data_IF_348020131771
#
_entry.id   IF_348020131771
#
_cell.length_a   1.000
_cell.length_b   1.000
_cell.length_c   1.000
_cell.angle_alpha   90.00
_cell.angle_beta   90.00
_cell.angle_gamma   90.00
#
_symmetry.space_group_name_H-M   'P 1'
#
loop_
_entity.id
_entity.type
_entity.pdbx_description
1 polymer ?
#
# COMPACT_ATOMS: atom_id res chain seq x y z
N UNK A 1 4.65 5.94 16.88
CA UNK A 1 3.48 5.51 16.97
C UNK A 1 3.47 4.38 16.79
N UNK A 2 3.14 3.67 17.80
CA UNK A 2 3.24 1.80 18.15
C UNK A 2 1.92 1.53 17.53
N UNK A 3 0.57 2.03 17.46
CA UNK A 3 -0.85 1.29 17.36
C UNK A 3 -1.31 2.75 15.65
N UNK A 4 -0.41 3.54 15.13
CA UNK A 4 -0.83 3.56 14.16
C UNK A 4 -1.11 3.01 12.98
N UNK A 5 -1.91 3.01 11.98
CA UNK A 5 -1.99 2.26 10.90
C UNK A 5 -2.26 3.59 9.52
N UNK A 6 -1.16 3.43 7.94
CA UNK A 6 -1.43 4.56 7.05
C UNK A 6 -2.89 3.80 6.27
N UNK A 7 -3.37 4.37 5.69
CA UNK A 7 -4.54 4.11 4.49
C UNK A 7 -3.63 4.94 3.51
N UNK A 8 -2.78 4.40 2.13
CA UNK A 8 -2.99 4.53 0.88
C UNK A 8 -3.71 4.62 -0.27
N UNK A 9 -4.68 5.70 -0.50
CA UNK A 9 -5.56 5.15 -1.14
C UNK A 9 -5.62 5.20 -2.93
N UNK A 10 -6.12 4.95 -3.92
CA UNK A 10 -5.60 5.58 -5.42
C UNK A 10 -6.19 7.04 -5.34
N UNK A 11 -5.20 7.64 -6.14
CA UNK A 11 -5.18 9.04 -6.02
C UNK A 11 -5.80 9.47 -6.93
N UNK A 12 -6.50 9.00 -8.06
CA UNK A 12 -7.40 9.06 -8.51
C UNK A 12 -9.18 8.81 -8.62
N UNK A 13 -9.14 8.65 -7.01
CA UNK A 13 -10.47 8.63 -5.62
C UNK A 13 -10.94 9.68 -5.17
N UNK A 14 -9.58 10.49 -5.24
CA UNK A 14 -9.81 11.66 -4.40
C UNK A 14 -11.38 12.70 -4.76
N UNK A 15 -11.61 12.96 -3.45
CA UNK A 15 -10.98 13.47 -2.38
C UNK A 15 -11.54 12.41 -1.80
N UNK A 16 -11.32 11.80 -0.57
CA UNK A 16 -11.91 11.07 0.12
C UNK A 16 -11.92 11.35 1.24
N UNK A 17 -13.04 10.92 2.22
CA UNK A 17 -13.87 11.50 3.22
C UNK A 17 -14.00 10.31 4.90
N UNK A 18 -14.10 10.37 5.67
CA UNK A 18 -14.16 9.73 6.65
C UNK A 18 -14.81 8.40 6.63
N UNK A 19 -16.33 8.62 5.58
CA UNK A 19 -17.78 8.22 6.03
C UNK A 19 -16.86 7.03 4.29
N UNK A 20 -16.24 7.20 3.60
CA UNK A 20 -15.85 6.19 2.50
C UNK A 20 -14.68 4.67 3.16
N UNK A 21 -14.49 5.18 4.77
CA UNK A 21 -13.84 3.90 5.57
C UNK A 21 -14.84 3.51 6.50
N UNK A 22 -15.93 3.86 6.65
CA UNK A 22 -16.84 3.60 7.33
C UNK A 22 -17.47 2.22 7.33
N UNK A 23 -18.18 2.04 6.09
CA UNK A 23 -18.30 0.54 5.79
C UNK A 23 -17.19 -0.91 6.05
N UNK A 24 -16.32 -0.14 5.35
CA UNK A 24 -14.96 -1.23 5.18
C UNK A 24 -14.24 -1.78 7.19
N UNK A 25 -13.92 -0.42 7.80
CA UNK A 25 -14.09 -0.96 9.25
C UNK A 25 -15.03 -1.64 10.09
N UNK A 26 -16.14 -1.46 9.98
CA UNK A 26 -17.44 -2.24 10.48
C UNK A 26 -17.17 -3.15 10.05
N UNK A 27 -17.07 -3.52 8.60
CA UNK A 27 -17.49 -5.30 7.72
C UNK A 27 -16.15 -5.53 8.63
N UNK A 28 -14.67 -5.17 8.72
CA UNK A 28 -13.84 -5.66 9.64
C UNK A 28 -13.88 -6.14 10.94
N UNK A 29 -14.85 -5.28 11.53
CA UNK A 29 -14.93 -5.04 13.03
C UNK A 29 -14.10 -4.22 13.82
N UNK A 30 -13.19 -3.37 13.39
CA UNK A 30 -12.47 -2.70 13.89
C UNK A 30 -12.73 -1.15 14.28
N UNK A 31 -14.17 -0.70 13.67
CA UNK A 31 -14.31 0.83 13.74
C UNK A 31 -14.78 1.19 15.34
N UNK A 32 -15.15 0.04 16.09
CA UNK A 32 -15.12 0.48 17.97
C UNK A 32 -13.68 0.57 18.06
N UNK A 33 -12.43 0.08 17.67
CA UNK A 33 -11.74 -0.06 18.01
C UNK A 33 -10.87 1.70 17.38
N UNK A 34 -11.16 2.55 16.46
CA UNK A 34 -10.70 3.31 16.29
C UNK A 34 -10.52 4.62 16.90
N UNK A 35 -9.17 5.35 17.29
CA UNK A 35 -9.32 6.53 18.30
C UNK A 35 -9.54 7.38 17.67
N UNK A 36 -8.73 7.21 16.41
CA UNK A 36 -8.82 8.70 15.53
C UNK A 36 -8.50 8.32 14.35
N UNK A 37 -8.74 9.03 13.48
CA UNK A 37 -8.61 8.94 12.00
C UNK A 37 -8.79 10.55 11.13
N UNK A 38 -7.32 10.38 10.66
CA UNK A 38 -7.53 11.84 10.12
C UNK A 38 -6.81 11.64 8.48
N UNK A 39 -6.82 12.66 7.69
CA UNK A 39 -6.18 13.07 6.17
C UNK A 39 -4.67 13.45 6.81
N UNK A 40 -4.00 12.94 6.68
CA UNK A 40 -2.52 13.27 6.40
C UNK A 40 -1.62 14.24 5.44
N UNK A 41 -2.00 13.64 4.00
CA UNK A 41 -1.18 14.40 2.94
C UNK A 41 -2.01 14.15 1.74
N UNK A 42 -2.40 15.38 0.89
CA UNK A 42 -3.69 15.45 -0.43
C UNK A 42 -4.41 14.22 -0.10
N UNK A 43 -5.33 14.44 1.19
CA UNK A 43 -6.22 13.52 0.82
C UNK A 43 -6.42 12.06 0.52
N UNK A 44 -5.24 11.78 -0.10
CA UNK A 44 -5.20 10.05 -0.27
C UNK A 44 -4.33 9.32 0.89
N UNK A 45 -3.92 10.12 1.36
CA UNK A 45 -2.69 9.36 2.29
C UNK A 45 -4.28 9.21 4.08
N UNK A 46 -4.12 8.71 4.89
CA UNK A 46 -5.12 8.62 6.23
C UNK A 46 -4.41 7.97 6.96
N UNK A 47 -4.29 8.63 8.18
CA UNK A 47 -3.50 8.24 9.41
C UNK A 47 -4.67 7.23 10.67
N UNK A 48 -5.30 6.22 10.94
CA UNK A 48 -5.68 5.86 12.14
C UNK A 48 -4.60 5.36 12.84
N UNK A 49 -5.40 6.04 14.44
CA UNK A 49 -4.78 5.31 15.54
C UNK A 49 -5.93 4.53 16.01
N UNK A 50 -5.24 3.22 16.34
CA UNK A 50 -6.00 2.18 17.29
C UNK A 50 -6.16 2.03 18.65
N UNK A 51 -6.99 1.62 19.10
CA UNK A 51 -6.84 1.42 20.61
C UNK A 51 -6.03 0.42 21.12
N UNK A 52 -6.22 -0.46 20.61
CA UNK A 52 -5.37 -2.13 20.95
C UNK A 52 -4.12 -1.78 19.92
N UNK A 53 -4.05 -3.05 20.29
CA UNK A 53 -2.24 -3.83 18.71
C UNK A 53 -3.39 -4.85 18.42
N UNK A 54 -3.99 -5.75 18.68
CA UNK A 54 -4.60 -6.37 17.92
C UNK A 54 -5.52 -5.88 17.15
N UNK A 55 -6.20 -4.81 17.59
CA UNK A 55 -7.01 -4.36 16.27
C UNK A 55 -6.15 -3.59 15.69
N UNK A 56 -5.24 -3.26 15.85
CA UNK A 56 -3.80 -2.61 14.58
C UNK A 56 -3.79 -4.10 13.87
N UNK A 57 -3.33 -5.08 14.18
CA UNK A 57 -2.68 -6.34 13.65
C UNK A 57 -3.69 -6.75 12.56
N UNK A 58 -5.26 -6.65 13.23
CA UNK A 58 -6.15 -7.54 12.20
C UNK A 58 -6.40 -6.30 11.00
N UNK A 59 -6.29 -5.27 10.91
CA UNK A 59 -6.30 -4.08 10.24
C UNK A 59 -5.18 -4.27 9.54
N UNK A 60 -4.36 -4.47 9.59
CA UNK A 60 -2.75 -4.75 8.59
C UNK A 60 -2.66 -5.94 8.24
N UNK A 61 -3.28 -7.10 8.86
CA UNK A 61 -3.45 -8.02 8.03
C UNK A 61 -4.32 -8.15 7.29
N UNK A 62 -5.22 -7.29 6.34
CA UNK A 62 -6.53 -7.39 5.61
C UNK A 62 -5.45 -6.45 4.52
N UNK A 63 -4.57 -6.16 4.43
CA UNK A 63 -3.63 -5.86 3.46
C UNK A 63 -3.85 -5.06 2.72
N UNK A 64 -4.82 -5.32 1.32
CA UNK A 64 -5.49 -4.23 0.76
C UNK A 64 -6.62 -4.66 0.70
N UNK A 65 -7.80 -3.70 0.81
CA UNK A 65 -8.76 -3.02 0.71
C UNK A 65 -9.82 -2.40 -0.65
N UNK A 66 -11.23 -2.11 -0.23
CA UNK A 66 -11.13 -1.37 -1.49
C UNK A 66 -12.40 -0.46 -0.93
N UNK A 67 -12.00 0.90 -1.37
CA UNK A 67 -12.46 2.07 -0.55
C UNK A 67 -12.98 3.03 -1.78
N UNK A 68 -14.19 3.31 -2.56
CA UNK A 68 -15.16 3.89 -3.49
C UNK A 68 -14.44 2.69 -4.80
N UNK A 69 -14.72 1.64 -4.56
CA UNK A 69 -14.53 0.67 -5.30
C UNK A 69 -12.99 0.73 -5.97
N UNK A 70 -12.15 1.48 -5.43
CA UNK A 70 -10.57 1.63 -5.88
C UNK A 70 -9.33 0.92 -4.30
N UNK A 71 -8.40 0.56 -5.27
CA UNK A 71 -7.42 -0.28 -4.63
C UNK A 71 -6.77 0.63 -3.15
N UNK A 72 -6.78 0.37 -1.67
CA UNK A 72 -6.44 1.08 -0.84
C UNK A 72 -5.62 0.27 -0.23
N UNK A 73 -4.28 0.44 -0.17
CA UNK A 73 -3.24 -0.46 1.11
C UNK A 73 -3.45 0.40 2.23
N UNK A 74 -3.61 -0.55 3.08
CA UNK A 74 -3.16 -0.94 4.26
C UNK A 74 -1.72 -1.02 4.91
N UNK A 75 -1.00 -0.06 5.67
CA UNK A 75 0.05 0.17 5.69
C UNK A 75 0.51 0.09 7.07
N UNK A 76 1.07 -0.61 8.07
CA UNK A 76 2.04 -0.92 9.54
C UNK A 76 2.54 0.27 8.70
N UNK A 77 2.59 1.66 9.69
CA UNK A 77 3.71 2.79 9.48
C UNK A 77 5.38 2.79 10.50
N UNK A 78 5.11 1.13 11.10
CA UNK A 78 6.16 0.79 11.80
C UNK A 78 7.05 -0.36 11.41
N UNK A 79 5.98 -0.86 10.28
CA UNK A 79 7.15 -1.61 9.68
C UNK A 79 8.11 -1.44 9.26
N UNK A 80 9.40 -1.78 8.78
CA UNK A 80 10.46 -1.27 7.98
C UNK A 80 10.52 -2.01 6.65
N UNK A 81 8.89 -3.04 6.34
CA UNK A 81 9.86 -3.72 5.08
C UNK A 81 8.65 -3.45 4.08
N UNK A 82 8.71 -2.39 2.92
CA UNK A 82 8.38 -1.88 1.70
C UNK A 82 8.57 -3.27 0.78
N UNK A 83 6.95 -3.70 0.07
CA UNK A 83 7.28 -4.25 -1.06
C UNK A 83 6.85 -3.00 -2.51
N UNK A 84 7.35 -3.05 -3.60
CA UNK A 84 7.26 -1.91 -4.13
C UNK A 84 7.58 -2.47 -5.16
N UNK A 85 6.62 -2.21 -6.91
CA UNK A 85 7.03 -2.22 -8.18
C UNK A 85 7.45 -0.66 -8.81
N UNK A 86 8.93 -1.36 -9.55
CA UNK A 86 9.56 -0.64 -10.28
C UNK A 86 9.09 -0.47 -11.19
N UNK A 87 8.47 0.70 -12.36
CA UNK A 87 8.16 1.02 -13.53
C UNK A 87 9.36 1.58 -14.61
N UNK A 88 9.15 1.03 -15.26
CA UNK A 88 10.42 1.65 -16.91
C UNK A 88 11.61 1.66 -16.15
N UNK A 89 11.95 0.85 -15.90
CA UNK A 89 13.46 0.50 -15.54
C UNK A 89 13.78 -0.46 -17.36
N UNK A 90 15.23 -0.11 -17.37
CA UNK A 90 15.90 -0.55 -18.86
C UNK A 90 16.53 -2.25 -18.83
N UNK A 91 15.97 -2.99 -20.21
CA UNK A 91 15.68 -4.49 -19.93
C UNK A 91 16.93 -5.01 -19.29
N UNK A 92 18.15 -4.20 -19.42
CA UNK A 92 19.60 -5.03 -19.25
C UNK A 92 20.18 -5.00 -17.81
N UNK A 93 19.32 -3.72 -17.06
CA UNK A 93 19.83 -3.70 -15.65
C UNK A 93 19.85 -4.81 -14.84
N UNK A 94 20.87 -4.94 -14.23
CA UNK A 94 20.82 -6.08 -13.05
C UNK A 94 20.65 -5.63 -11.81
N UNK A 95 20.21 -6.87 -11.66
CA UNK A 95 19.33 -6.98 -10.28
C UNK A 95 19.88 -6.39 -8.96
N UNK A 96 21.47 -6.32 -8.94
CA UNK A 96 22.37 -5.77 -8.18
C UNK A 96 22.45 -4.35 -8.35
N UNK A 97 22.30 -3.78 -9.62
CA UNK A 97 22.31 -2.12 -9.88
C UNK A 97 21.27 -1.55 -8.99
N UNK A 98 19.89 -2.28 -9.31
CA UNK A 98 19.11 -2.14 -8.25
C UNK A 98 19.09 -2.26 -6.98
N UNK A 99 19.70 -2.98 -6.47
CA UNK A 99 19.88 -3.28 -4.87
C UNK A 99 20.97 -1.94 -3.98
N UNK A 100 22.28 -1.44 -5.45
CA UNK A 100 22.67 -0.40 -5.21
C UNK A 100 21.61 0.77 -5.34
N UNK A 101 21.28 0.92 -6.11
CA UNK A 101 20.39 2.08 -6.22
C UNK A 101 19.39 2.46 -5.01
N UNK A 102 19.04 1.35 -4.48
CA UNK A 102 18.44 1.53 -2.92
C UNK A 102 19.13 1.13 -1.70
N UNK A 103 20.08 1.37 -1.65
CA UNK A 103 20.80 1.19 -0.55
C UNK A 103 20.89 1.95 0.32
N UNK A 104 20.41 3.47 0.20
CA UNK A 104 20.50 4.62 0.74
C UNK A 104 19.47 4.75 1.38
N UNK A 105 18.25 4.04 0.85
CA UNK A 105 16.76 4.12 1.63
C UNK A 105 16.27 2.93 2.19
N UNK A 106 17.23 2.01 2.44
CA UNK A 106 17.13 0.97 3.13
C UNK A 106 17.67 -0.56 2.50
N UNK A 107 17.87 -1.53 3.28
CA UNK A 107 18.68 -2.81 2.94
C UNK A 107 17.15 -3.49 1.81
N UNK A 108 17.85 -3.96 0.59
CA UNK A 108 16.94 -4.46 -0.55
C UNK A 108 16.84 -6.12 0.05
N UNK A 109 15.45 -6.44 0.84
CA UNK A 109 15.65 -8.08 0.62
C UNK A 109 15.97 -8.89 -0.77
N UNK A 110 14.70 -8.61 -1.04
CA UNK A 110 14.33 -9.47 -2.58
C UNK A 110 14.30 -8.36 -3.81
N UNK A 111 14.71 -9.23 -4.55
CA UNK A 111 14.54 -8.34 -6.31
C UNK A 111 14.00 -9.30 -7.01
N UNK A 112 12.49 -9.40 -7.71
CA UNK A 112 11.82 -10.47 -8.65
C UNK A 112 11.55 -9.64 -9.91
N UNK A 113 11.31 -10.21 -11.01
CA UNK A 113 11.29 -9.84 -12.37
C UNK A 113 9.64 -9.84 -11.86
N UNK A 114 9.00 -8.91 -12.31
CA UNK A 114 7.60 -8.43 -12.92
C UNK A 114 7.55 -8.74 -13.61
N UNK A 115 6.44 -9.37 -14.53
CA UNK A 115 5.45 -9.33 -15.55
C UNK A 115 5.42 -7.91 -16.44
N UNK A 116 5.88 -7.61 -17.71
CA UNK A 116 6.03 -6.50 -18.36
C UNK A 116 4.55 -6.93 -18.65
N UNK A 117 4.19 -5.89 -19.10
CA UNK A 117 2.58 -5.33 -19.52
C UNK A 117 3.08 -5.14 -21.32
N UNK A 118 4.59 -5.10 -21.64
CA UNK A 118 4.61 -4.32 -23.04
C UNK A 118 5.39 -5.64 -23.66
N UNK A 119 5.89 -6.89 -22.74
CA UNK A 119 6.55 -7.56 -23.33
C UNK A 119 5.02 -8.88 -23.92
N UNK A 120 3.80 -8.75 -22.89
CA UNK A 120 2.81 -9.54 -23.35
C UNK A 120 2.12 -8.59 -24.42
N UNK A 121 2.26 -7.89 -24.61
CA UNK A 121 1.53 -7.11 -26.24
C UNK A 121 2.48 -7.63 -27.16
N UNK A 122 3.71 -7.48 -27.09
CA UNK A 122 4.75 -8.01 -28.85
C UNK A 122 4.72 -9.30 -28.32
N UNK A 123 4.85 -10.64 -27.55
CA UNK A 123 4.12 -12.05 -27.43
C UNK A 123 2.76 -11.84 -27.76
N UNK A 124 2.15 -11.42 -28.32
CA UNK A 124 0.52 -12.10 -28.81
C UNK A 124 0.42 -11.88 -30.14
N UNK A 125 0.32 -13.62 -30.39
CA UNK A 125 0.03 -13.79 -31.89
C UNK A 125 -0.64 -12.94 -32.49
N UNK A 126 -0.13 -12.47 -33.39
CA UNK A 126 -0.59 -11.41 -34.76
C UNK A 126 -2.20 -12.33 -35.16
N UNK A 127 -3.07 -11.52 -34.84
CA UNK A 127 -4.43 -12.67 -35.53
C UNK A 127 -4.72 -11.55 -36.97
#
# INVERSE_FOLDING_TARGET
MRRAVALHCDVSGRPYRIDDFRKFLKDLGVIQQVSGIGAYQMSHVWLLNMKTVEAKKALTDAGVIKVKDRVCLVIDPTRPEVKMKLHWLAFDVAKDAIRCAFYEYGDVKEVTDGESRILKELNRPLV
#
